data_IF_420915324800
#
_entry.id   IF_420915324800
#
_cell.length_a   1.000
_cell.length_b   1.000
_cell.length_c   1.000
_cell.angle_alpha   90.00
_cell.angle_beta   90.00
_cell.angle_gamma   90.00
#
_symmetry.space_group_name_H-M   'P 1'
#
loop_
_entity.id
_entity.type
_entity.pdbx_description
1 polymer ?
#
# COMPACT_ATOMS: atom_id res chain seq x y z
N UNK A 1 0.08 29.95 -43.78
CA UNK A 1 -0.62 28.78 -43.12
C UNK A 1 -0.93 27.82 -43.68
N UNK A 2 -1.55 27.85 -44.85
CA UNK A 2 -2.29 26.55 -45.71
C UNK A 2 -1.27 26.00 -46.60
N UNK A 3 -0.04 26.61 -47.12
CA UNK A 3 0.93 25.89 -47.94
C UNK A 3 1.92 25.53 -47.06
N UNK A 4 1.91 25.63 -46.09
CA UNK A 4 3.07 25.08 -45.48
C UNK A 4 2.92 23.77 -44.55
N UNK A 5 1.41 23.36 -44.68
CA UNK A 5 0.43 22.28 -43.78
C UNK A 5 0.59 21.15 -45.39
N UNK A 6 0.15 22.17 -46.35
CA UNK A 6 0.43 21.15 -47.89
C UNK A 6 1.98 20.61 -48.10
N UNK A 7 2.62 21.28 -47.85
CA UNK A 7 3.92 21.20 -48.15
C UNK A 7 4.67 19.93 -46.89
N UNK A 8 4.55 20.24 -45.92
CA UNK A 8 4.45 19.20 -44.41
C UNK A 8 3.94 17.95 -44.89
N UNK A 9 2.90 17.76 -45.40
CA UNK A 9 2.14 16.64 -45.85
C UNK A 9 2.30 15.94 -47.46
N UNK A 10 3.35 16.71 -47.92
CA UNK A 10 3.78 15.83 -49.64
C UNK A 10 5.16 15.53 -48.84
N UNK A 11 5.49 16.08 -47.69
CA UNK A 11 7.44 15.58 -47.47
C UNK A 11 7.05 14.62 -46.90
N UNK A 12 6.01 14.29 -45.45
CA UNK A 12 5.58 13.09 -44.94
C UNK A 12 5.17 11.83 -45.92
N UNK A 13 4.55 12.23 -47.17
CA UNK A 13 4.50 11.49 -48.30
C UNK A 13 5.49 10.53 -48.47
N UNK A 14 6.61 10.99 -48.94
CA UNK A 14 8.09 10.88 -49.74
C UNK A 14 8.94 10.30 -48.41
N UNK A 15 8.61 10.49 -47.10
CA UNK A 15 9.06 9.51 -46.01
C UNK A 15 9.18 8.00 -45.76
N UNK A 16 10.51 6.86 -46.36
CA UNK A 16 10.49 5.94 -46.20
C UNK A 16 9.20 5.39 -45.19
N UNK A 17 8.73 4.19 -45.37
CA UNK A 17 8.22 2.91 -44.50
C UNK A 17 9.05 3.65 -43.11
N UNK A 18 9.74 3.23 -42.83
CA UNK A 18 10.92 3.10 -42.30
C UNK A 18 11.23 4.52 -41.12
N UNK A 19 11.43 5.33 -41.87
CA UNK A 19 11.71 6.53 -41.22
C UNK A 19 10.61 7.18 -40.43
N UNK A 20 9.14 7.00 -41.65
CA UNK A 20 8.14 7.42 -40.67
C UNK A 20 7.20 6.10 -39.64
N UNK A 21 7.85 5.26 -39.29
CA UNK A 21 7.85 4.50 -38.16
C UNK A 21 8.65 4.79 -36.82
N UNK A 22 9.76 5.54 -37.09
CA UNK A 22 10.66 6.61 -35.93
C UNK A 22 9.77 7.82 -35.62
N UNK A 23 8.78 7.89 -36.14
CA UNK A 23 7.72 9.39 -35.61
C UNK A 23 6.49 8.26 -35.21
N UNK A 24 5.99 7.08 -35.56
CA UNK A 24 4.96 6.63 -34.67
C UNK A 24 5.67 6.13 -33.17
N UNK A 25 6.65 5.53 -33.20
CA UNK A 25 7.74 4.99 -32.36
C UNK A 25 7.70 5.87 -31.20
N UNK A 26 8.35 7.41 -32.04
CA UNK A 26 8.61 8.53 -30.56
C UNK A 26 7.45 9.19 -30.08
N UNK A 27 5.87 8.88 -30.74
CA UNK A 27 4.74 9.25 -30.52
C UNK A 27 4.12 8.34 -29.56
N UNK A 28 4.61 6.71 -29.25
CA UNK A 28 4.04 6.15 -28.50
C UNK A 28 5.11 5.92 -27.44
N UNK A 29 6.70 6.76 -27.65
CA UNK A 29 7.28 6.42 -26.21
C UNK A 29 6.77 8.09 -25.69
N UNK A 30 6.27 9.06 -26.07
CA UNK A 30 5.83 10.21 -25.82
C UNK A 30 4.58 10.15 -24.62
N UNK A 31 4.08 9.42 -25.42
CA UNK A 31 2.02 8.90 -24.83
C UNK A 31 2.74 8.04 -23.27
N UNK A 32 3.57 7.11 -23.52
CA UNK A 32 4.15 6.34 -22.62
C UNK A 32 4.63 7.33 -21.34
N UNK A 33 5.91 7.58 -21.64
CA UNK A 33 6.25 9.25 -21.03
C UNK A 33 5.28 10.21 -19.99
N UNK A 34 4.29 10.65 -21.15
CA UNK A 34 3.05 11.13 -20.38
C UNK A 34 2.43 10.56 -19.24
N UNK A 35 2.24 9.20 -19.27
CA UNK A 35 1.42 8.11 -18.75
C UNK A 35 2.23 8.10 -17.45
N UNK A 36 3.58 8.10 -17.32
CA UNK A 36 4.19 7.93 -16.48
C UNK A 36 4.24 8.69 -15.73
N UNK A 37 4.46 10.13 -16.14
CA UNK A 37 4.03 11.39 -15.40
C UNK A 37 3.01 11.89 -14.63
N UNK A 38 2.19 10.98 -15.41
CA UNK A 38 0.50 11.08 -14.72
C UNK A 38 0.46 10.38 -13.46
N UNK A 39 0.94 9.07 -13.62
CA UNK A 39 0.74 7.98 -12.89
C UNK A 39 1.56 8.63 -11.43
N UNK A 40 2.97 9.06 -11.28
CA UNK A 40 3.94 9.81 -10.72
C UNK A 40 3.62 11.11 -9.67
N UNK A 41 2.80 11.64 -10.83
CA UNK A 41 1.59 12.88 -10.02
C UNK A 41 0.34 12.05 -9.23
N UNK A 42 -0.11 10.94 -9.34
CA UNK A 42 -0.95 10.50 -8.91
C UNK A 42 -0.67 10.05 -7.33
N UNK A 43 0.56 9.28 -7.40
CA UNK A 43 1.15 8.92 -6.43
C UNK A 43 1.28 10.07 -5.76
N UNK A 44 2.23 11.03 -6.11
CA UNK A 44 2.45 11.90 -4.96
C UNK A 44 1.27 12.86 -4.63
N UNK A 45 0.38 13.16 -5.56
CA UNK A 45 -0.71 14.06 -4.49
C UNK A 45 -1.25 12.96 -3.62
N UNK A 46 -1.76 11.45 -3.90
CA UNK A 46 -2.19 10.29 -2.91
C UNK A 46 -1.46 10.58 -1.53
N UNK A 47 0.04 10.68 -1.52
CA UNK A 47 0.80 10.47 -0.22
C UNK A 47 0.74 12.01 0.06
N UNK A 48 0.82 13.05 -0.64
CA UNK A 48 0.50 14.63 0.33
C UNK A 48 -0.82 14.25 0.52
N UNK A 49 -1.72 13.91 0.42
CA UNK A 49 -3.41 13.64 0.91
C UNK A 49 -3.13 12.86 2.19
N UNK A 50 -2.45 11.75 2.12
CA UNK A 50 -2.20 10.75 3.35
C UNK A 50 -1.55 11.83 4.34
N UNK A 51 -0.32 12.37 4.09
CA UNK A 51 0.67 13.55 5.01
C UNK A 51 -0.76 14.14 5.52
N UNK A 52 -1.18 14.69 4.95
CA UNK A 52 -2.48 15.74 5.49
C UNK A 52 -3.37 15.53 5.89
N UNK A 53 -3.44 14.22 5.77
CA UNK A 53 -4.87 13.12 6.77
C UNK A 53 -3.92 13.32 7.98
N UNK A 54 -2.78 13.18 8.50
CA UNK A 54 -1.83 12.78 9.33
C UNK A 54 -0.90 13.89 10.08
N UNK A 55 -1.32 14.76 9.66
CA UNK A 55 -1.02 16.33 10.40
C UNK A 55 -2.24 17.15 10.91
N UNK A 56 -3.07 16.47 11.08
CA UNK A 56 -4.49 16.78 12.09
C UNK A 56 -3.79 16.91 13.30
N UNK A 57 -3.76 17.95 13.97
CA UNK A 57 -3.58 18.04 15.46
C UNK A 57 -4.19 17.05 16.34
N UNK A 58 -3.50 16.06 17.23
CA UNK A 58 -4.23 15.37 18.46
C UNK A 58 -5.34 15.96 19.02
N UNK A 59 -5.09 17.30 19.36
CA UNK A 59 -5.80 18.10 20.15
C UNK A 59 -7.50 18.63 19.71
N UNK A 60 -7.35 18.59 18.42
CA UNK A 60 -8.45 18.83 17.37
C UNK A 60 -9.87 17.50 17.76
N UNK A 61 -10.90 18.21 17.95
CA UNK A 61 -12.07 17.46 17.97
C UNK A 61 -12.42 16.22 16.97
N UNK A 62 -12.71 14.93 17.30
CA UNK A 62 -12.83 13.90 16.46
C UNK A 62 -13.86 13.92 15.78
N UNK A 63 -13.80 13.63 14.08
CA UNK A 63 -15.29 14.20 13.74
C UNK A 63 -16.70 13.37 14.25
N UNK A 64 -17.58 13.51 14.10
CA UNK A 64 -18.83 13.05 14.75
C UNK A 64 -19.48 11.30 13.84
N UNK A 65 -19.55 10.45 14.71
CA UNK A 65 -19.77 9.28 14.14
C UNK A 65 -21.11 8.92 13.80
N UNK A 66 -21.25 8.82 12.64
CA UNK A 66 -22.42 8.39 12.03
C UNK A 66 -23.52 7.13 12.35
N UNK A 67 -24.98 7.08 12.32
CA UNK A 67 -25.71 6.03 13.20
C UNK A 67 -25.00 5.01 12.56
N UNK A 68 -24.38 4.46 11.09
CA UNK A 68 -24.31 3.22 10.73
C UNK A 68 -22.68 2.59 11.60
N UNK A 69 -22.20 3.70 12.07
CA UNK A 69 -20.41 3.55 12.31
C UNK A 69 -20.86 3.37 14.00
N UNK A 70 -21.71 3.77 14.54
CA UNK A 70 -22.43 3.21 16.01
C UNK A 70 -22.70 1.98 16.05
N UNK A 71 -23.53 1.32 14.98
CA UNK A 71 -23.84 -0.13 14.85
C UNK A 71 -23.21 -0.70 14.10
N UNK A 72 -22.22 -0.75 13.81
CA UNK A 72 -20.98 -1.57 13.07
C UNK A 72 -19.93 -1.63 14.45
N UNK A 73 -19.56 -0.50 15.29
CA UNK A 73 -18.75 -0.87 16.28
C UNK A 73 -19.13 -1.48 17.72
N UNK A 74 -21.03 -1.78 17.89
CA UNK A 74 -22.39 -2.80 18.35
C UNK A 74 -22.02 -4.09 17.96
N UNK A 75 -22.30 -3.94 16.43
CA UNK A 75 -21.90 -5.42 16.14
C UNK A 75 -20.75 -6.11 15.95
N UNK A 76 -19.85 -5.43 15.28
CA UNK A 76 -18.60 -6.13 15.89
C UNK A 76 -18.42 -6.64 17.03
N UNK A 77 -18.73 -5.34 18.08
CA UNK A 77 -18.17 -6.59 19.32
C UNK A 77 -18.93 -7.50 19.90
N UNK A 78 -19.87 -7.81 19.00
CA UNK A 78 -20.96 -8.97 19.27
C UNK A 78 -20.58 -9.89 18.68
N UNK A 79 -20.30 -10.29 17.38
CA UNK A 79 -19.76 -10.67 16.23
C UNK A 79 -18.40 -11.42 17.02
N UNK A 80 -17.31 -10.68 17.58
CA UNK A 80 -16.10 -11.13 18.25
C UNK A 80 -16.12 -11.79 19.28
N UNK A 81 -17.67 -11.55 19.95
CA UNK A 81 -17.66 -12.47 21.56
C UNK A 81 -18.47 -13.38 20.63
N UNK A 82 -19.51 -13.43 19.68
CA UNK A 82 -20.26 -14.85 19.61
C UNK A 82 -19.25 -15.65 18.84
N UNK A 83 -18.65 -14.98 17.69
CA UNK A 83 -17.66 -16.22 16.59
C UNK A 83 -16.30 -15.17 16.55
N UNK A 84 -15.51 -15.83 17.69
CA UNK A 84 -14.28 -15.55 17.55
C UNK A 84 -13.41 -15.81 16.25
N UNK A 85 -14.15 -17.28 15.82
CA UNK A 85 -13.16 -17.62 14.71
C UNK A 85 -13.16 -16.56 13.48
N UNK A 86 -14.57 -16.33 13.17
CA UNK A 86 -14.63 -15.84 12.17
C UNK A 86 -14.06 -13.76 11.85
N UNK A 87 -13.16 -14.21 10.45
CA UNK A 87 -12.69 -13.07 9.83
C UNK A 87 -13.36 -11.82 10.47
N UNK A 88 -12.39 -11.05 9.95
CA UNK A 88 -12.82 -9.32 9.76
C UNK A 88 -13.38 -9.02 8.74
N UNK A 89 -13.33 -9.60 7.82
CA UNK A 89 -13.51 -9.12 6.02
C UNK A 89 -14.82 -9.88 6.10
N UNK A 90 -15.19 -11.38 6.85
CA UNK A 90 -16.80 -11.45 6.71
C UNK A 90 -18.01 -11.15 8.07
N UNK A 91 -17.14 -10.58 9.35
CA UNK A 91 -18.23 -9.41 10.17
C UNK A 91 -18.46 -8.64 9.42
N UNK A 92 -17.50 -7.53 8.48
CA UNK A 92 -17.66 -6.54 7.67
C UNK A 92 -19.06 -6.67 7.02
N UNK A 93 -19.21 -7.53 5.68
CA UNK A 93 -19.87 -8.08 4.93
C UNK A 93 -21.10 -8.33 5.52
N UNK A 94 -21.13 -8.90 6.61
CA UNK A 94 -22.60 -9.51 7.47
C UNK A 94 -23.05 -8.11 7.91
N UNK A 95 -22.25 -7.44 8.83
CA UNK A 95 -22.93 -6.19 9.03
C UNK A 95 -23.16 -5.33 8.08
N UNK A 96 -22.45 -5.29 7.29
CA UNK A 96 -23.19 -4.49 6.18
C UNK A 96 -24.51 -4.59 5.66
N UNK A 97 -24.95 -5.82 5.59
CA UNK A 97 -26.20 -6.55 5.01
C UNK A 97 -26.94 -6.42 5.91
N UNK A 98 -27.16 -6.67 7.33
CA UNK A 98 -27.58 -6.16 8.43
C UNK A 98 -28.19 -5.14 8.38
N UNK A 99 -27.29 -3.65 8.10
CA UNK A 99 -27.63 -2.54 8.22
C UNK A 99 -28.23 -2.57 7.17
N UNK A 100 -28.44 -2.91 6.09
CA UNK A 100 -29.19 -2.70 4.75
C UNK A 100 -30.88 -3.18 4.69
N UNK A 101 -30.72 -4.45 6.01
CA UNK A 101 -32.09 -5.04 5.89
C UNK A 101 -32.70 -4.54 7.29
N UNK A 102 -32.28 -3.31 8.15
CA UNK A 102 -32.71 -3.12 9.23
C UNK A 102 -33.58 -2.51 9.19
N UNK A 103 -34.91 -2.66 10.26
CA UNK A 103 -36.40 -1.46 10.28
C UNK A 103 -35.75 -0.04 10.39
N UNK A 104 -36.77 0.55 10.17
CA UNK A 104 -36.21 2.01 10.40
C UNK A 104 -36.41 2.53 11.87
N UNK A 105 -36.95 2.06 12.42
CA UNK A 105 -36.91 1.93 13.86
C UNK A 105 -36.08 1.29 14.77
N UNK A 106 -35.16 0.21 14.33
CA UNK A 106 -34.35 -0.07 14.69
C UNK A 106 -32.66 1.38 14.56
N UNK A 107 -32.85 1.49 13.10
CA UNK A 107 -32.31 2.56 12.68
C UNK A 107 -32.26 3.25 13.61
N UNK A 108 -33.39 3.90 14.16
CA UNK A 108 -33.36 5.59 14.95
C UNK A 108 -33.13 5.70 15.81
N UNK A 109 -32.76 4.60 16.86
CA UNK A 109 -32.01 4.39 18.07
C UNK A 109 -30.31 4.64 17.88
N UNK A 110 -29.78 4.60 16.77
CA UNK A 110 -28.21 4.91 16.13
C UNK A 110 -28.74 6.53 15.70
N UNK A 111 -28.86 6.69 14.71
CA UNK A 111 -30.11 7.65 14.34
C UNK A 111 -29.61 9.02 15.85
N UNK A 112 -30.02 8.58 16.77
CA UNK A 112 -30.24 9.54 18.02
C UNK A 112 -28.96 9.14 18.45
N UNK A 113 -28.14 8.53 18.77
CA UNK A 113 -27.03 8.22 18.75
C UNK A 113 -25.80 9.32 18.36
N UNK A 114 -25.80 9.27 16.60
CA UNK A 114 -25.66 10.21 15.74
C UNK A 114 -25.52 11.40 15.97
N UNK A 115 -26.69 12.04 16.25
CA UNK A 115 -27.34 13.27 16.70
C UNK A 115 -26.84 13.51 18.02
N UNK A 116 -26.87 12.64 19.11
CA UNK A 116 -25.88 13.31 20.45
C UNK A 116 -24.55 13.40 19.96
N UNK A 117 -24.05 12.54 19.45
CA UNK A 117 -22.63 12.74 18.71
C UNK A 117 -21.90 13.79 17.86
N UNK A 118 -22.80 13.99 16.96
CA UNK A 118 -22.77 15.53 16.23
C UNK A 118 -22.82 16.80 17.28
N UNK A 119 -23.60 16.82 18.38
CA UNK A 119 -24.04 17.51 19.61
C UNK A 119 -22.48 18.08 20.19
N UNK A 120 -22.10 16.77 20.76
CA UNK A 120 -20.92 16.76 21.39
C UNK A 120 -19.44 17.40 20.99
N UNK A 121 -19.35 16.95 19.07
CA UNK A 121 -18.32 17.59 18.28
C UNK A 121 -18.62 18.90 17.69
N UNK A 122 -19.89 19.23 18.17
CA UNK A 122 -19.97 21.12 17.83
C UNK A 122 -19.73 21.91 19.25
N UNK A 123 -19.87 21.43 20.25
CA UNK A 123 -19.02 21.62 21.20
C UNK A 123 -17.79 21.54 21.64
N UNK A 124 -17.22 20.80 21.10
CA UNK A 124 -15.77 19.85 21.72
C UNK A 124 -14.85 21.32 20.39
N UNK A 125 -15.37 21.76 19.42
CA UNK A 125 -15.56 22.60 18.35
C UNK A 125 -15.39 23.95 18.78
N UNK A 126 -16.50 24.31 19.48
CA UNK A 126 -16.61 25.36 20.16
C UNK A 126 -15.55 26.20 21.68
N UNK A 127 -15.09 24.98 22.10
CA UNK A 127 -14.15 25.03 22.94
C UNK A 127 -12.22 24.74 22.41
N UNK A 128 -12.22 23.92 21.21
CA UNK A 128 -11.20 24.11 20.39
C UNK A 128 -10.84 25.42 19.48
N UNK A 129 -9.35 25.77 20.67
CA UNK A 129 -8.73 27.00 19.72
C UNK A 129 -7.86 25.91 19.03
N UNK A 130 -7.77 26.43 17.55
CA UNK A 130 -6.82 25.74 16.94
C UNK A 130 -5.57 26.60 17.33
N UNK A 131 -4.63 25.78 17.53
CA UNK A 131 -3.34 26.95 17.61
C UNK A 131 -2.74 27.55 16.33
N UNK A 132 -2.39 28.72 16.57
CA UNK A 132 -1.89 29.20 15.26
C UNK A 132 -0.81 28.41 14.22
N UNK A 133 -1.06 27.99 13.54
CA UNK A 133 -0.29 27.82 12.29
C UNK A 133 1.12 28.26 12.76
N UNK A 134 1.92 26.83 13.15
CA UNK A 134 3.72 27.12 12.99
C UNK A 134 3.77 26.60 11.96
N UNK A 135 3.76 27.89 11.03
CA UNK A 135 4.51 27.65 9.57
C UNK A 135 5.53 26.72 9.79
N UNK A 136 5.47 25.50 9.43
CA UNK A 136 6.57 24.68 9.54
C UNK A 136 6.91 23.79 10.37
N UNK A 137 5.55 23.41 11.11
CA UNK A 137 5.41 21.88 11.53
C UNK A 137 6.27 21.04 11.00
N UNK A 138 7.43 20.92 11.32
CA UNK A 138 7.95 19.85 10.47
C UNK A 138 6.98 18.52 10.68
N UNK A 139 6.93 17.54 9.77
CA UNK A 139 5.86 16.29 9.92
C UNK A 139 7.01 15.45 10.38
N UNK A 140 6.13 14.76 11.74
CA UNK A 140 6.94 13.33 12.83
C UNK A 140 7.47 12.65 11.60
N UNK A 141 8.73 12.41 12.06
CA UNK A 141 10.10 11.61 11.10
C UNK A 141 9.15 10.08 11.05
N UNK A 142 8.49 10.12 11.60
CA UNK A 142 7.28 8.51 11.96
C UNK A 142 6.01 8.60 10.72
N UNK A 143 5.82 9.59 10.78
CA UNK A 143 4.89 10.04 9.27
C UNK A 143 5.32 10.06 7.66
N UNK A 144 6.45 10.72 7.77
CA UNK A 144 7.83 10.73 6.44
C UNK A 144 8.60 9.04 6.21
N UNK A 145 8.58 8.92 7.22
CA UNK A 145 9.03 7.08 6.96
C UNK A 145 8.12 6.42 6.31
N UNK A 146 7.18 6.05 6.82
CA UNK A 146 5.41 5.61 6.32
C UNK A 146 4.78 6.14 5.21
N UNK A 147 4.93 7.35 5.00
CA UNK A 147 4.86 8.02 3.20
C UNK A 147 5.32 7.28 2.64
N UNK A 148 6.85 6.95 2.64
CA UNK A 148 7.70 6.61 1.69
C UNK A 148 7.36 5.10 0.86
N UNK A 149 7.57 4.48 2.62
CA UNK A 149 6.94 3.41 2.41
C UNK A 149 5.65 2.70 1.42
N UNK A 150 4.95 3.60 1.83
CA UNK A 150 3.57 3.66 1.01
C UNK A 150 4.03 3.87 -0.43
N UNK A 151 4.45 5.04 -0.88
CA UNK A 151 4.79 5.38 -2.21
C UNK A 151 6.01 4.46 -2.85
N UNK A 152 7.06 3.64 -2.03
CA UNK A 152 7.60 2.76 -2.81
C UNK A 152 6.98 1.12 -2.76
N UNK A 153 5.69 0.78 -2.03
CA UNK A 153 5.00 -0.26 -2.48
C UNK A 153 4.20 -0.07 -3.75
N UNK A 154 4.06 1.47 -3.98
CA UNK A 154 2.73 1.62 -5.41
C UNK A 154 4.02 1.90 -6.56
N UNK A 155 5.17 1.88 -6.22
CA UNK A 155 6.38 2.19 -7.28
C UNK A 155 6.59 0.80 -7.94
N UNK A 156 6.20 -0.10 -7.39
CA UNK A 156 6.62 -1.40 -7.84
C UNK A 156 6.19 -2.02 -8.97
N UNK A 157 6.29 -2.21 -10.18
CA UNK A 157 5.48 -2.58 -11.40
C UNK A 157 5.07 -3.87 -10.64
N UNK A 158 3.76 -3.88 -11.17
CA UNK A 158 2.88 -5.17 -11.00
C UNK A 158 3.42 -6.38 -10.93
N UNK A 159 4.68 -6.87 -11.68
CA UNK A 159 5.34 -8.28 -12.08
C UNK A 159 6.82 -8.06 -11.78
N UNK A 160 6.96 -6.52 -10.90
CA UNK A 160 8.70 -6.69 -10.79
C UNK A 160 8.98 -7.66 -9.93
N UNK A 161 10.12 -8.44 -10.10
CA UNK A 161 10.70 -9.82 -9.83
C UNK A 161 11.26 -9.03 -8.07
N UNK A 162 11.26 -10.11 -7.20
CA UNK A 162 11.18 -9.65 -5.47
C UNK A 162 12.39 -9.86 -5.71
N UNK A 163 13.07 -8.75 -4.61
CA UNK A 163 14.50 -9.03 -3.97
C UNK A 163 14.89 -10.67 -3.53
N UNK A 164 16.20 -10.89 -3.61
CA UNK A 164 16.79 -12.02 -3.64
C UNK A 164 16.79 -12.18 -2.38
N UNK A 165 16.35 -13.38 -1.92
CA UNK A 165 16.44 -13.57 -0.52
C UNK A 165 17.78 -14.11 0.42
N UNK A 166 18.24 -13.67 1.51
CA UNK A 166 19.52 -13.84 2.19
C UNK A 166 19.59 -15.26 3.09
N UNK A 167 20.60 -15.41 3.06
CA UNK A 167 21.47 -17.00 4.02
C UNK A 167 20.34 -17.10 4.79
N UNK A 168 20.48 -16.04 5.64
CA UNK A 168 19.68 -15.80 7.09
C UNK A 168 18.19 -16.01 6.82
N UNK A 169 17.37 -15.42 5.84
CA UNK A 169 16.16 -15.77 5.33
C UNK A 169 15.75 -17.12 5.06
N UNK A 170 16.23 -17.65 4.10
CA UNK A 170 16.39 -19.83 3.99
C UNK A 170 15.84 -19.81 5.73
N UNK A 171 17.29 -19.83 6.09
CA UNK A 171 17.14 -20.36 7.62
C UNK A 171 15.91 -20.34 8.40
N UNK A 172 15.43 -18.76 8.93
CA UNK A 172 14.28 -18.36 9.22
C UNK A 172 13.39 -19.16 8.54
N UNK A 173 13.10 -19.14 7.17
CA UNK A 173 11.84 -19.82 6.51
C UNK A 173 11.69 -21.80 7.32
N UNK A 174 12.79 -22.15 7.08
CA UNK A 174 13.18 -23.73 7.91
C UNK A 174 12.77 -23.60 9.27
N UNK A 175 13.29 -22.79 10.13
CA UNK A 175 13.41 -23.08 11.44
C UNK A 175 11.78 -22.50 11.44
N UNK A 176 11.00 -21.58 10.73
CA UNK A 176 9.64 -21.10 11.47
C UNK A 176 9.12 -22.42 10.85
N UNK A 177 9.14 -23.39 10.03
CA UNK A 177 8.28 -24.76 9.42
C UNK A 177 8.65 -25.41 10.63
N UNK A 178 9.64 -25.84 11.16
CA UNK A 178 9.96 -26.73 11.70
C UNK A 178 9.03 -25.89 13.62
N UNK A 179 9.57 -25.20 13.86
CA UNK A 179 9.02 -24.54 15.30
C UNK A 179 7.35 -24.43 14.76
N UNK A 180 6.71 -24.10 13.80
CA UNK A 180 5.22 -24.27 13.81
C UNK A 180 4.46 -25.49 14.16
N UNK A 181 5.35 -26.80 13.61
CA UNK A 181 5.35 -28.03 14.10
C UNK A 181 5.21 -28.29 15.33
N UNK A 182 6.38 -28.15 16.01
CA UNK A 182 6.78 -28.23 17.42
C UNK A 182 5.76 -27.29 18.52
N UNK A 183 5.80 -26.33 18.23
CA UNK A 183 5.49 -25.57 19.74
C UNK A 183 4.13 -24.73 18.90
N UNK A 184 3.21 -25.18 18.99
CA UNK A 184 1.44 -24.49 18.86
C UNK A 184 1.58 -23.28 20.20
N UNK A 185 1.42 -21.96 19.85
CA UNK A 185 1.00 -21.45 21.04
C UNK A 185 1.98 -20.24 21.19
N UNK A 186 3.31 -20.39 20.87
CA UNK A 186 4.22 -19.55 20.83
C UNK A 186 3.82 -17.93 19.84
N UNK A 187 4.20 -17.10 20.54
CA UNK A 187 4.12 -15.60 19.44
C UNK A 187 5.26 -15.82 18.33
N UNK A 188 4.92 -15.09 17.08
CA UNK A 188 6.10 -15.18 15.98
C UNK A 188 7.05 -14.19 16.52
N UNK A 189 7.49 -12.81 17.52
CA UNK A 189 7.73 -12.21 18.03
C UNK A 189 8.87 -12.99 18.95
N UNK A 190 8.42 -14.30 19.49
CA UNK A 190 9.19 -15.11 20.24
C UNK A 190 9.81 -15.75 19.78
N UNK A 191 9.88 -16.51 18.70
CA UNK A 191 9.79 -17.32 17.49
C UNK A 191 11.17 -16.38 17.04
N UNK A 192 10.97 -15.47 16.08
CA UNK A 192 12.08 -15.31 15.93
C UNK A 192 13.33 -14.30 16.26
N UNK A 193 12.59 -14.08 17.61
CA UNK A 193 14.09 -13.97 18.88
C UNK A 193 15.23 -15.41 18.64
N UNK A 194 14.36 -16.73 19.33
CA UNK A 194 14.82 -17.65 19.07
C UNK A 194 15.81 -18.34 18.01
N UNK A 195 15.48 -17.63 16.54
CA UNK A 195 15.36 -18.12 15.36
C UNK A 195 16.96 -17.16 15.03
N UNK A 196 16.54 -15.59 15.57
CA UNK A 196 18.12 -14.83 15.67
C UNK A 196 19.40 -15.24 16.27
N UNK A 197 19.08 -16.07 17.67
CA UNK A 197 19.68 -16.32 18.31
C UNK A 197 20.85 -17.70 17.80
N UNK A 198 19.47 -18.89 17.23
CA UNK A 198 20.54 -19.82 16.96
C UNK A 198 20.86 -19.72 15.68
N UNK A 199 20.58 -18.68 14.47
CA UNK A 199 21.80 -18.23 13.36
C UNK A 199 23.31 -17.39 13.94
N UNK A 200 22.92 -16.60 14.76
CA UNK A 200 24.46 -16.65 15.71
C UNK A 200 25.20 -17.04 16.11
N UNK A 201 24.56 -18.40 16.34
CA UNK A 201 25.05 -20.00 17.38
C UNK A 201 25.66 -20.81 16.15
N UNK A 202 25.27 -20.76 14.71
CA UNK A 202 25.57 -21.29 13.99
C UNK A 202 26.92 -21.29 13.38
N UNK A 203 28.18 -22.62 12.75
CA UNK A 203 29.31 -22.39 12.68
C UNK A 203 29.21 -22.10 11.59
N UNK A 204 30.32 -21.87 10.19
CA UNK A 204 30.18 -21.25 9.04
C UNK A 204 29.89 -22.72 7.66
N UNK A 205 30.19 -23.82 8.57
CA UNK A 205 29.71 -25.29 8.33
C UNK A 205 28.37 -25.09 7.84
N UNK A 206 27.50 -24.70 8.58
CA UNK A 206 26.21 -24.74 8.65
C UNK A 206 25.53 -23.99 8.33
N UNK A 207 25.92 -22.56 7.86
CA UNK A 207 25.75 -21.64 7.17
C UNK A 207 25.61 -21.74 5.87
N UNK A 208 26.48 -22.18 5.31
CA UNK A 208 27.14 -23.13 3.96
C UNK A 208 26.00 -23.55 3.55
N UNK A 209 25.17 -24.38 3.56
CA UNK A 209 23.84 -24.11 2.48
C UNK A 209 23.01 -23.43 1.99
N UNK A 210 22.90 -22.40 3.47
CA UNK A 210 22.00 -21.19 3.48
C UNK A 210 22.43 -20.24 2.40
N UNK A 211 23.71 -19.97 2.50
CA UNK A 211 24.94 -19.62 1.52
C UNK A 211 24.80 -19.77 0.19
N UNK A 212 24.95 -20.82 0.20
CA UNK A 212 24.78 -21.22 -1.20
C UNK A 212 23.36 -21.22 -2.35
N UNK A 213 22.20 -21.72 -1.21
CA UNK A 213 20.64 -20.95 -1.68
C UNK A 213 20.50 -19.68 -1.60
N UNK A 214 21.08 -18.96 -0.64
CA UNK A 214 21.14 -17.54 -1.06
C UNK A 214 21.77 -16.71 -2.85
N UNK A 215 23.10 -17.45 -2.73
CA UNK A 215 23.76 -17.36 -4.06
C UNK A 215 22.99 -17.91 -4.95
N UNK A 216 22.04 -19.02 -5.53
CA UNK A 216 21.03 -18.98 -5.81
C UNK A 216 19.91 -18.24 -6.56
N UNK A 217 19.51 -17.76 -5.36
CA UNK A 217 18.69 -16.91 -5.11
C UNK A 217 19.05 -15.62 -5.83
N UNK A 218 20.10 -15.36 -5.66
CA UNK A 218 20.41 -14.04 -6.15
C UNK A 218 20.85 -14.39 -7.84
N UNK A 219 20.97 -15.31 -8.26
CA UNK A 219 21.04 -15.59 -9.86
C UNK A 219 20.06 -15.65 -10.18
N UNK A 220 18.99 -16.13 -9.61
CA UNK A 220 17.62 -16.27 -9.58
C UNK A 220 16.51 -14.73 -10.43
N UNK A 221 16.89 -14.07 -9.01
CA UNK A 221 16.30 -12.36 -9.17
C UNK A 221 17.37 -11.51 -10.52
N UNK A 222 18.71 -11.93 -10.68
CA UNK A 222 19.27 -11.29 -11.80
C UNK A 222 18.99 -11.44 -13.42
N UNK A 223 18.86 -12.77 -13.43
CA UNK A 223 17.90 -13.48 -14.60
C UNK A 223 16.85 -12.87 -14.75
N UNK A 224 15.47 -13.22 -13.83
CA UNK A 224 14.05 -12.51 -13.39
C UNK A 224 14.27 -10.92 -13.81
N UNK A 225 15.56 -9.90 -13.14
CA UNK A 225 15.47 -8.69 -13.35
C UNK A 225 15.83 -8.01 -15.01
N UNK A 226 16.67 -9.26 -15.58
CA UNK A 226 17.04 -9.00 -16.79
C UNK A 226 16.06 -9.32 -17.70
N UNK A 227 15.32 -10.54 -17.34
CA UNK A 227 14.00 -10.45 -18.73
C UNK A 227 13.05 -9.66 -18.25
N UNK A 228 12.37 -9.09 -17.01
CA UNK A 228 12.07 -7.82 -16.85
C UNK A 228 12.36 -6.93 -17.42
N UNK A 229 13.92 -6.56 -17.30
CA UNK A 229 14.11 -5.09 -18.28
C UNK A 229 14.13 -5.45 -19.30
N UNK A 230 14.21 -6.47 -20.39
CA UNK A 230 13.92 -6.78 -21.77
C UNK A 230 12.32 -6.60 -22.20
N UNK A 231 11.60 -7.52 -21.23
CA UNK A 231 10.23 -7.04 -21.73
C UNK A 231 9.72 -5.68 -21.96
N UNK A 232 10.13 -5.01 -20.72
CA UNK A 232 10.15 -3.47 -20.70
C UNK A 232 11.07 -2.54 -21.66
N UNK A 233 11.45 -3.22 -22.66
CA UNK A 233 12.34 -2.48 -23.40
C UNK A 233 11.77 -2.54 -25.01
N UNK A 234 11.29 -1.35 -25.55
CA UNK A 234 10.70 -1.48 -26.84
C UNK A 234 11.73 -2.59 -27.66
N UNK A 235 11.40 -3.47 -28.54
CA UNK A 235 12.53 -4.46 -30.03
C UNK A 235 12.80 -2.92 -30.41
N UNK A 236 14.26 -3.02 -30.86
CA UNK A 236 14.45 -1.77 -31.62
C UNK A 236 13.99 -2.47 -33.27
#
# INVERSE_FOLDING_TARGET
FADVARLIGSDWAKISPSDRQKYHDMAQEDKLRHQREMDAQMVDDASQQAIKRRKRDPKAPKHPISAYLFFVAESRARLCKDCPEMGFGDMAKYIGIQWKDMSSADRTRYEIMADRDKTRYEKDLQTYSKPEEIEGAVPDASVKVQAETLKSRRKRAPNAPKHPISAYLFFVAEQRRALSATCPGKTFKELATDIGFRWKGLSDAEREPYILSASADKERYEREKEEFAGHTAPSL
#
